data_IF_241207171174
#
_entry.id   IF_241207171174
#
_cell.length_a   1.000
_cell.length_b   1.000
_cell.length_c   1.000
_cell.angle_alpha   90.00
_cell.angle_beta   90.00
_cell.angle_gamma   90.00
#
_symmetry.space_group_name_H-M   'P 1'
#
loop_
_entity.id
_entity.type
_entity.pdbx_description
1 polymer ?
#
# COMPACT_ATOMS: atom_id res chain seq x y z
N UNK A 1 -15.53 -14.34 -22.85
CA UNK A 1 -15.64 -12.89 -21.71
C UNK A 1 -14.38 -12.87 -20.78
N UNK A 2 -13.27 -11.96 -20.52
CA UNK A 2 -11.90 -12.30 -20.08
C UNK A 2 -12.45 -11.61 -18.68
N UNK A 3 -11.91 -12.48 -17.82
CA UNK A 3 -11.85 -12.10 -16.54
C UNK A 3 -10.55 -11.13 -15.76
N UNK A 4 -10.54 -10.17 -15.27
CA UNK A 4 -9.81 -9.37 -14.90
C UNK A 4 -9.57 -9.49 -13.24
N UNK A 5 -8.53 -9.34 -12.86
CA UNK A 5 -8.19 -9.08 -11.62
C UNK A 5 -8.20 -7.60 -10.99
N UNK A 6 -9.04 -7.15 -10.00
CA UNK A 6 -9.48 -6.00 -9.39
C UNK A 6 -8.70 -5.70 -7.40
N UNK A 7 -7.99 -5.40 -7.26
CA UNK A 7 -7.68 -5.61 -5.97
C UNK A 7 -8.90 -5.09 -5.09
N UNK A 8 -9.22 -5.64 -4.04
CA UNK A 8 -9.97 -4.80 -3.27
C UNK A 8 -9.87 -3.50 -2.80
N UNK A 9 -8.73 -3.21 -2.69
CA UNK A 9 -8.31 -1.69 -2.08
C UNK A 9 -8.47 -0.65 -3.31
N UNK A 10 -8.74 -0.97 -4.68
CA UNK A 10 -9.27 -0.46 -5.43
C UNK A 10 -10.86 -0.29 -5.83
N UNK A 11 -11.40 -1.28 -5.01
CA UNK A 11 -12.96 -0.99 -5.09
C UNK A 11 -13.12 0.35 -3.96
N UNK A 12 -13.97 0.96 -4.33
CA UNK A 12 -14.59 2.41 -3.45
C UNK A 12 -16.30 1.78 -3.12
N UNK A 13 -16.43 0.96 -3.94
CA UNK A 13 -18.17 0.60 -3.42
C UNK A 13 -18.76 -0.98 -4.38
N UNK A 14 -19.24 -1.43 -3.67
CA UNK A 14 -20.14 -2.33 -4.04
C UNK A 14 -21.57 -2.53 -3.84
N UNK A 15 -22.58 -2.23 -4.67
CA UNK A 15 -23.68 -2.49 -4.71
C UNK A 15 -24.11 -2.94 -6.10
N UNK A 16 -25.69 -3.51 -6.17
CA UNK A 16 -26.19 -4.00 -7.36
C UNK A 16 -25.85 -3.91 -8.32
N UNK A 17 -25.90 -2.81 -8.60
CA UNK A 17 -25.38 -1.97 -10.26
C UNK A 17 -23.59 -2.78 -10.91
N UNK A 18 -22.66 -3.34 -9.67
CA UNK A 18 -21.77 -4.01 -9.47
C UNK A 18 -20.56 -2.93 -8.67
N UNK A 19 -19.16 -3.03 -8.81
CA UNK A 19 -18.39 -2.70 -8.30
C UNK A 19 -17.76 -0.77 -9.11
N UNK A 20 -17.75 -0.01 -8.23
CA UNK A 20 -17.27 1.09 -8.28
C UNK A 20 -15.54 1.37 -8.20
N UNK A 21 -14.53 1.97 -8.98
CA UNK A 21 -13.67 1.70 -8.72
C UNK A 21 -13.39 2.89 -8.19
N UNK A 22 -12.12 3.34 -7.30
CA UNK A 22 -11.17 4.54 -7.29
C UNK A 22 -10.55 5.02 -8.20
N UNK A 23 -10.40 4.32 -9.07
CA UNK A 23 -9.27 4.78 -10.68
C UNK A 23 -9.79 3.73 -11.65
N UNK A 24 -9.55 4.28 -13.24
CA UNK A 24 -9.46 3.79 -13.88
C UNK A 24 -8.61 2.70 -14.67
N UNK A 25 -7.34 2.92 -13.77
CA UNK A 25 -6.18 2.02 -13.87
C UNK A 25 -6.50 0.72 -13.50
N UNK A 26 -6.52 -0.33 -14.30
CA UNK A 26 -7.05 -1.43 -14.35
C UNK A 26 -6.10 -2.58 -14.80
N UNK A 27 -5.04 -3.43 -13.98
CA UNK A 27 -4.65 -4.37 -14.72
C UNK A 27 -5.74 -5.34 -15.52
N UNK A 28 -5.02 -5.36 -16.55
CA UNK A 28 -5.71 -6.13 -17.76
C UNK A 28 -5.51 -7.60 -17.51
N UNK A 29 -4.57 -8.51 -16.79
CA UNK A 29 -3.58 -9.28 -17.05
C UNK A 29 -4.78 -10.64 -16.52
N UNK A 30 -4.42 -11.53 -17.04
CA UNK A 30 -5.47 -12.48 -16.89
C UNK A 30 -5.52 -13.21 -14.91
N UNK A 31 -6.37 -13.15 -14.04
CA UNK A 31 -6.67 -13.58 -13.31
C UNK A 31 -6.09 -15.00 -12.75
N UNK A 32 -4.61 -15.18 -12.32
CA UNK A 32 -4.59 -16.94 -11.53
C UNK A 32 -4.46 -16.95 -10.13
N UNK A 33 -5.43 -18.02 -9.64
CA UNK A 33 -5.58 -18.01 -7.99
C UNK A 33 -4.20 -18.85 -7.71
N UNK A 34 -4.09 -18.07 -6.55
CA UNK A 34 -2.47 -18.23 -5.75
C UNK A 34 -2.69 -19.50 -5.05
N UNK A 35 -1.65 -19.95 -4.00
CA UNK A 35 -1.81 -20.81 -2.94
C UNK A 35 -2.26 -20.31 -2.19
N UNK A 36 -3.61 -21.12 -1.71
CA UNK A 36 -4.55 -20.92 -0.63
C UNK A 36 -5.54 -19.89 -0.97
N UNK A 37 -5.72 -19.02 -1.46
CA UNK A 37 -6.87 -18.56 -2.33
C UNK A 37 -8.13 -19.28 -2.78
N UNK A 38 -8.88 -19.06 -2.16
CA UNK A 38 -10.41 -19.30 -2.76
C UNK A 38 -11.44 -18.78 -3.42
N UNK A 39 -11.85 -19.20 -4.60
CA UNK A 39 -12.53 -18.12 -5.45
C UNK A 39 -14.23 -18.35 -5.03
N UNK A 40 -14.68 -16.99 -4.81
CA UNK A 40 -15.84 -17.50 -4.27
C UNK A 40 -17.30 -18.38 -4.64
N UNK A 41 -17.19 -17.84 -6.15
CA UNK A 41 -17.91 -18.49 -7.04
C UNK A 41 -17.97 -20.11 -7.36
N UNK A 42 -16.46 -20.20 -6.83
CA UNK A 42 -16.00 -21.71 -7.59
C UNK A 42 -15.81 -22.79 -6.02
N UNK A 43 -15.43 -22.34 -5.22
CA UNK A 43 -14.78 -22.79 -3.96
C UNK A 43 -15.83 -22.53 -2.74
N UNK A 44 -16.52 -21.61 -3.08
CA UNK A 44 -17.54 -21.38 -1.55
C UNK A 44 -18.51 -21.19 -1.98
N UNK A 45 -19.23 -20.70 -3.18
CA UNK A 45 -20.77 -20.93 -3.62
C UNK A 45 -21.05 -22.63 -4.27
N UNK A 46 -22.10 -22.96 -3.92
CA UNK A 46 -22.62 -24.08 -3.68
C UNK A 46 -21.78 -25.49 -2.69
N UNK A 47 -20.57 -24.71 -1.80
CA UNK A 47 -20.29 -25.55 -0.32
C UNK A 47 -21.34 -25.66 0.31
N UNK A 48 -21.24 -27.14 0.74
CA UNK A 48 -22.15 -27.55 1.89
C UNK A 48 -21.47 -27.76 3.24
N UNK A 49 -22.86 -27.16 4.00
CA UNK A 49 -22.43 -27.06 5.47
C UNK A 49 -23.88 -28.04 6.06
N UNK A 50 -23.16 -28.57 6.60
CA UNK A 50 -24.39 -29.73 7.00
C UNK A 50 -25.44 -30.14 5.92
N UNK A 51 -26.85 -29.90 6.16
CA UNK A 51 -27.29 -29.93 5.17
C UNK A 51 -28.11 -28.78 4.03
N UNK A 52 -27.59 -27.75 4.60
CA UNK A 52 -27.63 -26.70 4.04
C UNK A 52 -26.25 -26.53 2.45
N UNK A 53 -26.26 -25.41 1.49
CA UNK A 53 -25.92 -25.26 0.66
C UNK A 53 -25.30 -23.39 1.06
N UNK A 54 -24.07 -22.55 0.50
CA UNK A 54 -23.73 -21.43 0.19
C UNK A 54 -24.25 -21.34 -0.66
N UNK A 55 -25.11 -20.26 -0.74
CA UNK A 55 -26.11 -19.71 -1.98
C UNK A 55 -25.65 -18.22 -1.88
N UNK A 56 -25.19 -17.75 -1.37
CA UNK A 56 -24.41 -16.02 -1.51
C UNK A 56 -23.60 -15.54 0.00
N UNK A 57 -22.94 -14.54 0.07
CA UNK A 57 -22.34 -13.93 1.36
C UNK A 57 -22.37 -12.41 0.83
N UNK A 58 -22.21 -11.95 1.70
CA UNK A 58 -22.73 -10.53 2.18
C UNK A 58 -21.41 -10.32 2.58
N UNK A 59 -20.79 -8.90 2.09
CA UNK A 59 -19.29 -8.51 2.14
C UNK A 59 -19.22 -6.81 2.49
N UNK A 60 -18.40 -6.80 4.07
CA UNK A 60 -18.22 -5.56 4.62
C UNK A 60 -17.28 -4.75 4.00
N UNK A 61 -17.26 -3.52 3.78
CA UNK A 61 -15.97 -2.58 3.78
C UNK A 61 -15.57 -2.60 5.27
N UNK A 62 -14.41 -3.09 4.96
CA UNK A 62 -13.65 -2.37 6.73
C UNK A 62 -12.33 -1.49 6.81
N UNK A 63 -12.76 -0.02 6.78
CA UNK A 63 -11.45 0.88 6.77
C UNK A 63 -10.48 0.70 7.56
N UNK A 64 -9.20 0.63 7.49
CA UNK A 64 -8.60 0.54 7.97
C UNK A 64 -6.60 1.27 7.26
N UNK A 65 -5.38 0.98 8.10
CA UNK A 65 -4.71 1.14 7.01
C UNK A 65 -4.57 0.54 5.83
N UNK A 66 -5.08 -0.58 5.73
CA UNK A 66 -5.69 -1.38 4.21
C UNK A 66 -6.85 -1.67 4.00
N UNK A 67 -7.52 -1.01 3.00
CA UNK A 67 -9.03 -1.03 2.63
C UNK A 67 -9.07 -2.35 2.38
N UNK A 68 -10.02 -3.19 3.12
CA UNK A 68 -10.23 -4.71 2.89
C UNK A 68 -11.67 -4.82 3.13
N UNK A 69 -12.27 -5.91 1.77
CA UNK A 69 -13.71 -6.19 2.19
C UNK A 69 -13.90 -7.59 2.67
N UNK A 70 -14.45 -7.76 3.88
CA UNK A 70 -14.33 -8.95 4.35
C UNK A 70 -15.81 -9.29 4.48
N UNK A 71 -16.14 -10.51 4.59
CA UNK A 71 -17.38 -11.52 4.20
C UNK A 71 -17.98 -11.27 5.45
N UNK A 72 -19.13 -10.72 6.19
CA UNK A 72 -19.96 -10.63 7.18
C UNK A 72 -20.86 -11.57 7.49
N UNK A 73 -21.83 -11.88 6.24
CA UNK A 73 -22.77 -12.79 6.93
C UNK A 73 -22.66 -13.85 5.03
N UNK A 74 -23.16 -15.26 5.60
CA UNK A 74 -23.60 -15.93 4.86
C UNK A 74 -24.85 -16.83 4.54
N UNK A 75 -25.25 -16.73 3.47
CA UNK A 75 -26.40 -17.12 3.02
C UNK A 75 -26.53 -18.53 2.85
N UNK A 76 -27.52 -19.50 3.60
CA UNK A 76 -27.13 -20.92 3.51
C UNK A 76 -29.16 -21.51 2.83
N UNK A 77 -28.79 -21.84 2.16
CA UNK A 77 -30.23 -22.50 1.66
C UNK A 77 -30.16 -24.22 1.56
N UNK A 78 -31.18 -24.43 1.82
CA UNK A 78 -31.33 -26.25 1.53
C UNK A 78 -31.68 -26.71 0.70
N UNK A 79 -31.41 -27.19 -0.29
CA UNK A 79 -31.08 -28.20 -1.38
C UNK A 79 -32.44 -29.12 -1.42
N UNK A 80 -33.84 -28.92 -2.47
CA UNK A 80 -34.79 -29.33 -2.55
C UNK A 80 -35.51 -29.18 -3.60
N UNK A 81 -36.17 -30.10 -4.07
CA UNK A 81 -36.66 -29.77 -5.32
C UNK A 81 -38.41 -29.23 -5.01
N UNK A 82 -38.87 -29.05 -3.80
CA UNK A 82 -40.00 -28.57 -3.38
C UNK A 82 -40.01 -27.16 -2.26
N UNK A 83 -38.89 -26.96 -2.19
CA UNK A 83 -38.94 -25.69 -0.99
C UNK A 83 -39.26 -24.49 -1.63
N UNK A 84 -40.12 -23.99 -1.95
CA UNK A 84 -40.93 -22.62 -2.30
C UNK A 84 -40.20 -21.92 -0.56
N UNK A 85 -39.94 -20.51 -1.12
CA UNK A 85 -39.80 -20.02 0.18
C UNK A 85 -38.96 -19.81 1.64
N UNK A 86 -39.01 -21.14 2.03
CA UNK A 86 -39.27 -21.44 3.63
C UNK A 86 -37.54 -22.19 4.15
N UNK A 87 -36.65 -21.94 3.51
CA UNK A 87 -35.19 -22.31 3.88
C UNK A 87 -34.47 -21.59 3.78
N UNK A 88 -34.09 -20.32 3.51
CA UNK A 88 -32.91 -19.55 3.29
C UNK A 88 -32.62 -18.75 4.75
N UNK A 89 -31.10 -19.40 5.47
CA UNK A 89 -31.14 -18.22 6.55
C UNK A 89 -29.96 -17.66 6.31
N UNK A 90 -29.70 -16.61 7.00
CA UNK A 90 -28.74 -15.63 7.01
C UNK A 90 -27.82 -15.74 8.28
N UNK A 91 -26.57 -16.51 7.87
CA UNK A 91 -25.71 -16.73 9.48
C UNK A 91 -24.44 -15.27 9.75
N UNK A 92 -23.59 -15.41 10.49
CA UNK A 92 -22.70 -14.93 10.37
C UNK A 92 -21.11 -15.61 10.01
N UNK A 93 -20.45 -14.75 9.28
CA UNK A 93 -19.73 -15.93 8.71
C UNK A 93 -18.91 -16.77 9.78
N UNK A 94 -18.70 -16.32 10.92
CA UNK A 94 -18.18 -16.77 12.07
C UNK A 94 -18.74 -18.37 12.28
N UNK A 95 -20.09 -18.78 12.25
CA UNK A 95 -20.66 -19.87 12.45
C UNK A 95 -20.49 -20.55 10.70
N UNK A 96 -19.24 -20.18 9.71
CA UNK A 96 -19.83 -21.12 8.41
C UNK A 96 -17.90 -20.83 8.20
N UNK A 97 -16.99 -20.56 9.40
CA UNK A 97 -15.42 -20.39 9.28
C UNK A 97 -15.46 -21.73 8.75
N UNK A 98 -15.12 -22.60 9.22
CA UNK A 98 -14.90 -24.14 8.53
C UNK A 98 -14.61 -24.21 6.65
N UNK A 99 -15.77 -23.50 6.38
CA UNK A 99 -15.83 -23.71 4.82
C UNK A 99 -14.97 -22.62 3.95
N UNK A 100 -13.95 -21.79 4.84
CA UNK A 100 -13.48 -21.02 4.42
C UNK A 100 -11.92 -21.19 4.97
N UNK A 101 -11.70 -21.96 6.21
CA UNK A 101 -10.63 -22.58 6.64
C UNK A 101 -9.20 -23.14 5.58
N UNK A 102 -8.26 -22.14 5.58
CA UNK A 102 -7.37 -22.49 4.66
C UNK A 102 -7.11 -23.67 4.07
N UNK A 103 -6.81 -24.64 3.49
CA UNK A 103 -6.59 -25.87 2.84
C UNK A 103 -5.20 -26.16 2.96
N UNK A 104 -4.46 -25.65 3.01
CA UNK A 104 -2.75 -26.06 3.90
C UNK A 104 -2.38 -25.70 5.22
N UNK A 105 -1.36 -25.93 5.67
CA UNK A 105 -0.66 -25.38 6.95
C UNK A 105 -0.13 -23.83 6.55
N UNK A 106 0.76 -23.59 5.34
CA UNK A 106 1.18 -22.87 5.23
C UNK A 106 0.29 -21.67 5.16
N UNK A 107 -1.01 -21.78 3.88
CA UNK A 107 -2.21 -20.77 4.05
C UNK A 107 -2.90 -20.11 5.31
N UNK A 108 -3.11 -21.18 6.31
CA UNK A 108 -3.44 -21.33 7.79
C UNK A 108 -2.52 -20.20 8.24
N UNK A 109 -1.06 -20.16 8.23
CA UNK A 109 0.18 -19.72 8.64
C UNK A 109 -0.02 -17.92 8.25
N UNK A 110 0.25 -17.97 6.42
CA UNK A 110 0.20 -16.65 6.09
C UNK A 110 -1.58 -15.66 6.47
N UNK A 111 -2.56 -16.69 6.74
CA UNK A 111 -3.83 -15.98 7.22
C UNK A 111 -4.08 -15.80 9.25
N UNK A 112 -3.21 -16.36 9.26
CA UNK A 112 -2.92 -15.94 10.72
C UNK A 112 -1.64 -14.64 11.00
N UNK A 113 -0.70 -14.39 10.49
CA UNK A 113 0.14 -13.42 10.00
C UNK A 113 -0.64 -11.97 9.48
N UNK A 114 -1.57 -12.30 8.66
CA UNK A 114 -2.37 -11.18 7.67
C UNK A 114 -2.42 -9.75 8.92
N UNK A 115 -3.40 -10.03 10.17
CA UNK A 115 -3.54 -8.98 10.69
C UNK A 115 -2.49 -8.33 11.91
N UNK A 116 -0.94 -9.15 12.07
CA UNK A 116 0.23 -8.62 12.32
C UNK A 116 0.95 -7.36 12.02
N UNK A 117 1.60 -6.79 12.83
CA UNK A 117 2.63 -5.93 12.37
C UNK A 117 3.24 -6.24 11.43
N UNK A 118 3.76 -5.75 10.09
CA UNK A 118 4.78 -5.97 9.43
C UNK A 118 6.09 -6.84 9.55
N UNK A 119 6.70 -5.78 10.51
CA UNK A 119 7.76 -5.83 11.58
C UNK A 119 7.90 -7.12 12.04
N UNK A 120 6.64 -7.57 12.72
CA UNK A 120 6.84 -8.85 13.54
C UNK A 120 6.66 -10.03 12.21
N UNK A 121 6.04 -9.65 11.10
CA UNK A 121 5.94 -10.92 10.34
C UNK A 121 7.21 -10.91 9.83
N UNK A 122 8.16 -9.85 9.43
CA UNK A 122 9.10 -10.02 8.76
C UNK A 122 10.12 -11.07 9.74
N UNK A 123 10.15 -10.23 11.04
CA UNK A 123 11.14 -11.18 12.42
C UNK A 123 10.92 -12.72 12.12
N UNK A 124 9.68 -13.22 11.87
CA UNK A 124 8.65 -14.63 12.14
C UNK A 124 9.41 -15.20 10.89
N UNK A 125 9.28 -14.56 9.62
CA UNK A 125 10.08 -15.07 8.02
C UNK A 125 11.20 -15.36 8.05
N UNK A 126 11.95 -14.51 8.48
CA UNK A 126 13.50 -14.86 9.07
C UNK A 126 13.72 -15.72 9.98
N UNK A 127 13.39 -16.10 10.78
CA UNK A 127 13.48 -17.36 11.87
C UNK A 127 13.07 -18.64 10.94
N UNK A 128 12.52 -18.55 9.54
CA UNK A 128 11.74 -20.04 9.11
C UNK A 128 13.19 -19.99 8.09
N UNK A 129 13.03 -21.31 7.59
CA UNK A 129 13.93 -22.29 6.61
C UNK A 129 13.64 -21.43 5.27
N UNK A 130 14.52 -21.59 4.35
CA UNK A 130 14.28 -20.77 3.07
C UNK A 130 13.17 -21.30 2.40
N UNK A 131 13.34 -22.45 2.17
CA UNK A 131 11.93 -22.94 1.63
C UNK A 131 10.55 -22.74 2.27
N UNK A 132 10.47 -22.68 3.49
CA UNK A 132 9.06 -22.40 4.12
C UNK A 132 8.93 -20.74 4.02
N UNK A 133 10.02 -19.96 3.93
CA UNK A 133 9.76 -18.56 3.45
C UNK A 133 9.07 -18.59 2.46
N UNK A 134 9.98 -19.43 1.38
CA UNK A 134 9.14 -18.93 0.08
C UNK A 134 7.97 -19.22 -0.27
N UNK A 135 7.19 -20.74 0.39
CA UNK A 135 6.23 -21.10 0.59
C UNK A 135 4.81 -20.29 1.30
N UNK A 136 5.26 -19.33 2.13
CA UNK A 136 4.58 -18.29 3.28
C UNK A 136 4.78 -17.41 2.09
N UNK A 137 5.45 -16.56 1.84
CA UNK A 137 5.82 -15.28 0.62
C UNK A 137 4.51 -15.94 -0.93
N UNK A 138 4.64 -16.90 -1.30
CA UNK A 138 4.24 -17.36 -1.84
C UNK A 138 2.40 -17.42 -1.76
N UNK A 139 2.13 -17.82 -0.60
CA UNK A 139 0.82 -17.70 0.33
C UNK A 139 -0.08 -16.16 0.64
N UNK A 140 1.10 -15.33 0.70
CA UNK A 140 0.85 -13.92 0.95
C UNK A 140 0.03 -13.52 -0.24
N UNK A 141 -0.87 -12.09 0.04
CA UNK A 141 -1.24 -11.06 -1.17
C UNK A 141 -0.43 -10.46 -1.62
N UNK A 142 -0.20 -9.68 -2.40
CA UNK A 142 0.82 -8.97 -3.57
C UNK A 142 0.92 -7.66 -1.55
N UNK A 143 -0.09 -6.83 -1.51
CA UNK A 143 0.38 -5.86 -0.84
C UNK A 143 0.53 -6.43 0.43
N UNK A 144 0.32 -7.51 1.57
CA UNK A 144 1.06 -7.93 2.35
C UNK A 144 2.38 -8.58 2.53
N UNK A 145 3.20 -9.07 0.87
CA UNK A 145 4.45 -8.94 0.83
C UNK A 145 5.11 -8.09 0.73
N UNK A 146 4.43 -6.76 -0.21
CA UNK A 146 5.32 -5.66 0.07
C UNK A 146 5.68 -5.12 1.56
N UNK A 147 4.59 -4.82 2.38
CA UNK A 147 4.92 -4.37 3.47
C UNK A 147 5.65 -5.27 4.12
N UNK A 148 5.74 -6.54 3.70
CA UNK A 148 7.15 -7.60 4.75
C UNK A 148 7.96 -7.31 4.03
N UNK A 149 8.45 -7.07 2.59
CA UNK A 149 9.58 -6.44 2.21
C UNK A 149 10.52 -5.41 2.49
N UNK A 150 9.34 -4.65 2.79
CA UNK A 150 10.18 -3.11 3.25
C UNK A 150 10.49 -3.17 4.56
N UNK A 151 10.33 -3.94 5.63
CA UNK A 151 10.75 -4.64 6.94
C UNK A 151 11.80 -5.47 6.55
N UNK A 152 12.19 -5.91 5.65
CA UNK A 152 13.63 -6.91 5.10
C UNK A 152 14.33 -6.26 5.20
N UNK A 153 15.84 -6.71 5.85
CA UNK A 153 17.35 -6.14 4.94
C UNK A 153 17.44 -6.74 4.00
N UNK A 154 18.03 -5.64 3.16
CA UNK A 154 18.02 -5.80 1.60
C UNK A 154 18.71 -7.19 0.72
N UNK A 155 19.57 -7.72 1.37
CA UNK A 155 19.74 -9.25 0.90
C UNK A 155 18.81 -10.40 1.43
N UNK A 156 17.58 -10.08 2.14
CA UNK A 156 16.43 -11.08 2.40
C UNK A 156 15.80 -10.73 1.22
N UNK A 157 15.46 -9.39 1.20
CA UNK A 157 14.33 -8.82 -0.09
C UNK A 157 14.65 -9.41 -1.10
N UNK A 158 16.00 -9.41 -2.09
CA UNK A 158 16.25 -10.00 -3.38
C UNK A 158 16.34 -11.68 -3.03
N UNK A 159 16.24 -12.06 -1.95
CA UNK A 159 15.97 -14.07 -1.43
C UNK A 159 14.68 -13.78 -2.43
N UNK A 160 13.84 -13.32 -1.18
CA UNK A 160 12.57 -13.34 -1.64
C UNK A 160 11.86 -13.37 -2.29
N UNK A 161 12.32 -12.65 -3.47
CA UNK A 161 11.49 -12.11 -4.42
C UNK A 161 12.26 -12.87 -5.86
N UNK A 162 13.43 -13.73 -5.68
CA UNK A 162 13.93 -14.32 -6.46
C UNK A 162 13.33 -15.31 -7.56
N UNK A 163 12.57 -15.81 -7.11
CA UNK A 163 11.79 -17.00 -7.46
C UNK A 163 10.09 -16.20 -7.87
N UNK A 164 10.08 -14.79 -7.61
CA UNK A 164 8.54 -14.24 -8.32
C UNK A 164 8.49 -14.38 -9.99
N UNK A 165 7.67 -14.88 -10.56
CA UNK A 165 7.15 -14.49 -11.85
C UNK A 165 7.44 -12.64 -12.18
N UNK A 166 7.25 -12.37 -13.25
CA UNK A 166 7.89 -11.24 -13.28
C UNK A 166 6.27 -10.94 -13.04
N UNK A 167 5.12 -11.11 -13.58
CA UNK A 167 3.74 -10.32 -13.32
C UNK A 167 3.58 -10.45 -12.03
N UNK A 168 3.72 -11.41 -10.84
CA UNK A 168 3.74 -10.80 -9.49
C UNK A 168 4.47 -9.98 -8.77
N UNK A 169 5.79 -10.13 -9.34
CA UNK A 169 7.20 -9.10 -9.16
C UNK A 169 6.45 -7.95 -9.08
N UNK A 170 5.89 -7.48 -10.31
CA UNK A 170 5.43 -6.27 -11.00
C UNK A 170 4.29 -5.45 -9.83
N UNK A 171 2.88 -6.68 -9.99
CA UNK A 171 2.13 -6.49 -8.65
C UNK A 171 2.09 -6.25 -7.03
N UNK A 172 3.60 -6.57 -6.72
CA UNK A 172 3.65 -6.75 -5.49
C UNK A 172 4.88 -4.69 -5.59
N UNK A 173 5.58 -4.95 -6.28
CA UNK A 173 6.10 -4.06 -6.75
C UNK A 173 5.43 -2.48 -6.70
N UNK A 174 4.16 -2.35 -7.04
CA UNK A 174 2.64 -1.89 -7.49
C UNK A 174 2.38 -1.26 -6.20
N UNK A 175 2.65 -2.38 -5.19
CA UNK A 175 2.09 -1.60 -3.34
C UNK A 175 2.87 -1.15 -2.53
N UNK A 176 4.30 -1.22 -2.96
CA UNK A 176 5.65 -0.82 -2.30
C UNK A 176 5.72 0.55 -2.31
N UNK A 177 5.98 1.20 -1.06
CA UNK A 177 6.80 2.43 -1.39
C UNK A 177 7.64 2.88 -2.20
N UNK A 178 7.38 4.07 -2.71
CA UNK A 178 8.40 4.55 -3.70
C UNK A 178 10.01 4.34 -3.53
N UNK A 179 10.49 4.64 -2.31
CA UNK A 179 11.11 4.74 -1.78
C UNK A 179 12.24 3.38 -1.63
N UNK A 180 11.12 2.58 -0.64
CA UNK A 180 11.56 0.80 -0.66
C UNK A 180 11.87 1.01 -2.09
N UNK A 181 10.99 0.77 -2.93
CA UNK A 181 10.90 0.22 -4.22
C UNK A 181 12.68 0.71 -4.92
N UNK A 182 12.84 1.95 -4.85
CA UNK A 182 13.78 2.63 -5.05
C UNK A 182 15.09 2.03 -5.04
N UNK A 183 15.07 2.22 -3.56
CA UNK A 183 16.53 1.05 -3.02
C UNK A 183 16.39 -0.43 -3.47
N UNK A 184 15.52 -1.24 -3.10
CA UNK A 184 15.56 -2.50 -3.70
C UNK A 184 16.02 -2.64 -5.45
N UNK A 185 15.15 -1.47 -6.40
CA UNK A 185 15.63 -1.39 -7.35
C UNK A 185 17.32 -1.25 -7.85
N UNK A 186 17.40 -0.76 -6.87
CA UNK A 186 18.72 -0.07 -7.08
C UNK A 186 19.94 -1.28 -6.36
N UNK A 187 20.05 -2.14 -6.00
CA UNK A 187 20.45 -3.04 -5.68
C UNK A 187 20.33 -4.26 -6.65
N UNK A 188 19.30 -4.38 -7.25
CA UNK A 188 19.37 -5.76 -8.36
C UNK A 188 20.41 -5.48 -9.91
N UNK A 189 20.40 -5.94 -10.26
CA UNK A 189 21.22 -6.75 -11.58
C UNK A 189 20.41 -4.99 -12.51
N UNK A 190 21.55 -4.53 -13.30
CA UNK A 190 21.48 -4.27 -14.36
C UNK A 190 20.19 -4.06 -15.16
N UNK A 191 20.39 -6.37 -15.71
CA UNK A 191 19.51 -6.44 -16.48
C UNK A 191 18.06 -7.03 -16.05
N UNK A 192 18.29 -7.24 -14.31
CA UNK A 192 17.04 -7.50 -14.14
C UNK A 192 16.23 -6.68 -14.02
N UNK A 193 16.83 -5.16 -13.01
CA UNK A 193 16.07 -3.82 -12.96
C UNK A 193 15.69 -2.95 -14.23
N UNK A 194 16.40 -3.53 -15.70
CA UNK A 194 15.94 -2.86 -16.59
C UNK A 194 14.66 -3.48 -17.23
N UNK A 195 14.26 -4.84 -16.70
CA UNK A 195 13.18 -5.68 -17.66
C UNK A 195 12.19 -5.25 -16.27
N UNK A 196 12.33 -4.89 -15.01
CA UNK A 196 11.29 -4.75 -14.11
C UNK A 196 10.67 -3.17 -14.54
N UNK A 197 11.59 -2.67 -14.75
CA UNK A 197 11.36 -1.21 -15.20
C UNK A 197 10.73 -0.80 -16.21
N UNK A 198 11.12 -2.05 -17.49
CA UNK A 198 10.17 -2.14 -18.51
C UNK A 198 8.77 -3.09 -18.68
N UNK A 199 8.51 -3.71 -17.35
CA UNK A 199 7.31 -3.95 -17.15
C UNK A 199 5.98 -3.46 -16.59
N UNK A 200 6.86 -2.46 -15.59
CA UNK A 200 6.08 -1.64 -14.68
C UNK A 200 5.30 -0.66 -15.75
N UNK A 201 4.21 0.38 -15.15
CA UNK A 201 3.43 1.18 -15.95
C UNK A 201 4.08 2.53 -16.10
N UNK A 202 4.27 2.99 -17.49
CA UNK A 202 4.72 4.13 -18.15
C UNK A 202 5.22 5.16 -17.01
N UNK A 203 4.27 5.64 -16.04
CA UNK A 203 4.49 6.60 -15.18
C UNK A 203 5.41 6.25 -14.13
N UNK A 204 5.10 5.27 -13.33
CA UNK A 204 5.54 4.29 -12.31
C UNK A 204 7.49 4.14 -12.61
N UNK A 205 7.46 3.49 -13.37
CA UNK A 205 8.51 3.31 -14.40
C UNK A 205 9.36 4.48 -14.15
N UNK A 206 8.77 5.71 -15.12
CA UNK A 206 10.07 7.70 -14.94
C UNK A 206 9.86 7.43 -13.85
N UNK A 207 9.19 7.70 -13.06
CA UNK A 207 8.95 7.73 -11.27
C UNK A 207 10.74 7.16 -10.23
N UNK A 208 10.32 5.77 -11.19
CA UNK A 208 11.54 4.94 -10.67
C UNK A 208 12.70 5.38 -11.32
N UNK A 209 12.67 5.66 -12.17
CA UNK A 209 14.19 6.60 -12.64
C UNK A 209 14.72 7.71 -12.38
N UNK A 210 13.72 8.35 -11.79
CA UNK A 210 14.14 9.68 -11.41
C UNK A 210 14.78 9.15 -10.44
N UNK A 211 13.94 8.83 -9.48
CA UNK A 211 14.82 8.14 -8.08
C UNK A 211 16.23 7.69 -8.06
N UNK A 212 15.84 6.83 -9.16
CA UNK A 212 17.21 5.78 -8.86
C UNK A 212 18.17 6.76 -9.69
N UNK A 213 18.21 7.77 -10.06
CA UNK A 213 19.49 9.05 -10.51
C UNK A 213 20.14 9.61 -9.48
N UNK A 214 19.46 9.69 -8.33
CA UNK A 214 20.07 10.29 -6.96
C UNK A 214 21.08 9.41 -6.59
N UNK A 215 22.04 9.83 -6.25
CA UNK A 215 23.32 9.15 -5.49
C UNK A 215 22.79 8.59 -4.23
N UNK A 216 23.03 7.09 -3.67
CA UNK A 216 22.81 6.56 -2.32
C UNK A 216 23.30 7.56 -1.48
N UNK A 217 22.53 7.85 0.26
CA UNK A 217 22.39 8.80 0.81
C UNK A 217 22.20 10.07 0.21
N UNK A 218 21.31 10.71 -0.09
CA UNK A 218 21.18 11.75 -0.25
C UNK A 218 19.44 11.87 -0.03
N UNK A 219 19.03 13.11 0.15
CA UNK A 219 17.83 13.47 -0.08
C UNK A 219 16.54 12.93 -1.10
N UNK A 220 17.42 13.02 -1.96
CA UNK A 220 16.72 12.52 -3.23
C UNK A 220 16.90 11.46 -3.24
N UNK A 221 17.60 10.23 -2.53
CA UNK A 221 17.53 8.81 -2.43
C UNK A 221 16.44 8.25 -1.56
N UNK A 222 16.47 9.01 -0.29
CA UNK A 222 15.27 9.16 0.82
C UNK A 222 14.08 9.70 0.23
N UNK A 223 13.97 10.32 -0.83
CA UNK A 223 12.50 10.59 -0.74
C UNK A 223 11.33 10.26 -1.06
N UNK A 224 10.03 10.26 -0.85
CA UNK A 224 8.89 9.54 -1.62
C UNK A 224 8.41 10.81 -2.43
N UNK A 225 7.48 10.36 -3.44
CA UNK A 225 6.94 11.13 -4.38
C UNK A 225 5.38 11.26 -3.77
N UNK A 226 4.80 10.45 -3.30
CA UNK A 226 3.74 10.18 -2.62
C UNK A 226 3.41 10.79 -2.27
N UNK A 227 3.41 12.17 -1.82
CA UNK A 227 3.27 13.30 -0.87
C UNK A 227 1.61 13.85 -1.51
N UNK A 228 0.79 14.47 -0.19
CA UNK A 228 -0.34 15.04 -0.44
C UNK A 228 -0.13 16.55 -1.10
N UNK A 229 -0.46 16.78 -2.42
CA UNK A 229 -0.12 18.33 -2.79
C UNK A 229 -1.41 19.11 -2.90
N UNK A 230 -1.81 20.11 -2.29
CA UNK A 230 -3.10 20.94 -2.94
C UNK A 230 -2.54 22.18 -3.21
N UNK A 231 -3.30 23.07 -3.81
CA UNK A 231 -3.36 23.85 -4.82
C UNK A 231 -3.71 25.66 -3.61
N UNK A 232 -2.98 26.70 -3.74
CA UNK A 232 -3.08 27.45 -2.55
C UNK A 232 -4.99 28.06 -2.72
N UNK A 233 -5.71 27.97 -3.65
CA UNK A 233 -6.65 28.30 -3.53
C UNK A 233 -8.18 26.90 -3.13
N UNK A 234 -7.42 25.75 -2.72
CA UNK A 234 -8.00 24.64 -2.47
C UNK A 234 -8.24 24.81 -0.69
N UNK A 235 -9.21 24.13 0.09
CA UNK A 235 -10.09 24.77 1.05
C UNK A 235 -8.92 23.55 2.32
N UNK A 236 -9.45 23.95 3.42
CA UNK A 236 -9.25 23.15 4.55
C UNK A 236 -9.80 22.19 4.25
N UNK A 237 -11.51 21.80 4.23
CA UNK A 237 -12.27 20.57 4.22
C UNK A 237 -11.21 19.61 3.10
N UNK A 238 -11.00 20.15 2.11
CA UNK A 238 -10.51 19.07 0.79
C UNK A 238 -8.85 18.80 1.52
N UNK A 239 -8.21 19.32 2.24
CA UNK A 239 -6.90 19.18 2.60
C UNK A 239 -7.31 18.35 3.66
N UNK A 240 -8.59 18.16 4.26
CA UNK A 240 -8.46 17.44 5.71
C UNK A 240 -9.37 15.97 5.27
N UNK A 241 -10.06 15.94 3.92
CA UNK A 241 -10.53 15.24 3.62
C UNK A 241 -9.37 13.90 2.88
N UNK A 242 -8.17 14.60 2.01
CA UNK A 242 -6.85 14.24 1.68
C UNK A 242 -6.28 13.43 2.85
N UNK A 243 -5.82 13.84 4.24
CA UNK A 243 -5.53 13.02 5.43
C UNK A 243 -6.02 11.96 6.38
N UNK A 244 -7.66 12.19 5.65
CA UNK A 244 -8.45 11.45 6.09
C UNK A 244 -8.29 9.90 5.63
N UNK A 245 -7.61 9.98 4.40
CA UNK A 245 -7.30 8.01 3.80
C UNK A 245 -6.73 7.40 3.80
N UNK A 246 -7.40 6.12 5.08
CA UNK A 246 -6.62 5.20 5.83
C UNK A 246 -5.42 4.76 5.27
N UNK A 247 -5.18 4.75 3.77
CA UNK A 247 -4.02 4.04 3.10
C UNK A 247 -2.79 5.04 3.19
N UNK A 248 -2.98 6.45 3.73
CA UNK A 248 -1.66 7.30 3.95
C UNK A 248 -0.50 6.54 5.00
N UNK A 249 0.39 6.98 4.75
CA UNK A 249 0.87 7.21 6.17
C UNK A 249 0.93 8.10 6.96
N UNK A 250 1.07 7.56 7.75
CA UNK A 250 1.31 8.89 8.94
C UNK A 250 1.83 9.75 9.63
N UNK A 251 2.87 9.88 8.80
CA UNK A 251 4.22 10.67 8.31
C UNK A 251 3.89 11.78 7.13
N UNK A 252 3.34 11.08 5.98
CA UNK A 252 2.95 12.03 5.08
C UNK A 252 1.67 12.40 5.33
N UNK A 253 0.90 11.68 5.78
CA UNK A 253 -0.54 12.47 6.49
C UNK A 253 -0.69 13.86 7.21
N UNK A 254 0.88 13.98 7.96
CA UNK A 254 0.96 14.88 9.09
C UNK A 254 1.06 16.13 8.72
N UNK A 255 1.09 16.69 6.97
CA UNK A 255 1.16 18.03 6.65
C UNK A 255 0.46 17.83 5.01
N UNK A 256 0.16 19.01 4.63
CA UNK A 256 -0.25 19.33 3.12
C UNK A 256 0.31 20.10 2.29
N UNK A 257 1.33 19.95 1.71
CA UNK A 257 2.44 20.72 0.84
C UNK A 257 1.31 21.71 0.04
N UNK A 258 1.56 22.74 -0.31
CA UNK A 258 0.75 23.43 -1.17
C UNK A 258 1.90 24.23 -2.26
N UNK A 259 1.75 24.17 -3.47
CA UNK A 259 2.14 24.48 -4.58
C UNK A 259 1.20 24.90 -6.12
N UNK A 260 1.93 25.73 -6.56
CA UNK A 260 1.18 26.25 -7.84
C UNK A 260 0.98 24.63 -8.59
N UNK A 261 0.15 24.43 -9.81
CA UNK A 261 -0.11 23.67 -10.95
C UNK A 261 1.11 23.44 -11.38
N UNK A 262 1.32 22.05 -11.59
CA UNK A 262 0.59 20.18 -11.38
C UNK A 262 0.87 20.12 -10.18
N UNK A 263 -0.12 19.66 -9.07
CA UNK A 263 -0.06 19.26 -7.90
C UNK A 263 0.83 17.71 -7.76
N UNK A 264 0.85 17.12 -8.35
CA UNK A 264 1.42 15.83 -8.30
C UNK A 264 3.26 16.58 -8.73
N UNK A 265 4.26 15.54 -7.84
CA UNK A 265 5.44 15.79 -8.43
C UNK A 265 6.33 15.31 -10.06
N UNK A 266 7.09 16.19 -10.43
CA UNK A 266 7.74 17.38 -10.05
C UNK A 266 6.64 18.55 -10.01
N UNK A 267 6.17 19.27 -8.66
CA UNK A 267 4.92 20.46 -8.72
C UNK A 267 5.39 21.18 -9.52
N UNK A 268 4.31 22.25 -9.77
CA UNK A 268 4.50 23.79 -9.75
C UNK A 268 5.21 24.57 -8.40
N UNK A 269 5.57 25.49 -8.70
CA UNK A 269 6.14 26.27 -7.46
C UNK A 269 5.82 25.89 -6.11
N UNK A 270 6.39 25.92 -5.08
CA UNK A 270 6.05 26.05 -3.70
C UNK A 270 6.04 26.82 -3.52
N UNK A 271 4.77 26.61 -2.23
CA UNK A 271 4.46 27.78 -1.87
C UNK A 271 4.69 27.52 -0.31
N UNK A 272 4.52 26.63 0.38
CA UNK A 272 4.63 26.41 1.69
C UNK A 272 4.02 24.90 1.82
N UNK A 273 3.75 25.08 3.98
CA UNK A 273 2.68 23.45 3.79
C UNK A 273 1.71 23.93 5.19
N UNK A 274 0.83 23.15 5.17
CA UNK A 274 0.27 23.51 6.15
C UNK A 274 -0.47 21.80 6.78
N UNK A 275 0.45 22.18 8.58
CA UNK A 275 0.47 20.77 9.12
C UNK A 275 -1.04 20.71 9.61
N UNK A 276 -1.48 19.55 9.73
CA UNK A 276 -2.93 19.12 10.29
C UNK A 276 -2.88 19.40 11.50
N UNK A 277 -2.59 19.54 12.57
CA UNK A 277 -2.81 20.37 13.58
C UNK A 277 -3.64 21.63 13.62
N UNK A 278 -3.09 22.61 12.48
CA UNK A 278 -3.22 23.82 11.80
C UNK A 278 -4.47 23.58 11.14
N UNK A 279 -4.79 22.68 10.43
CA UNK A 279 -6.12 22.48 10.04
C UNK A 279 -6.95 22.29 10.69
N UNK A 280 -6.63 20.96 11.62
CA UNK A 280 -7.83 21.09 12.61
C UNK A 280 -8.75 22.26 13.71
N UNK A 281 -7.59 23.01 13.63
CA UNK A 281 -7.92 24.55 14.34
C UNK A 281 -8.59 25.73 13.33
N UNK A 282 -8.58 25.16 12.14
CA UNK A 282 -9.63 26.44 11.17
C UNK A 282 -10.83 25.62 10.85
N UNK A 283 -11.27 26.93 10.09
CA UNK A 283 -12.51 27.19 9.51
C UNK A 283 -12.60 25.76 8.34
N UNK A 284 -13.27 24.77 8.13
CA UNK A 284 -13.42 24.28 6.37
C UNK A 284 -13.05 25.12 5.04
N UNK A 285 -14.07 26.40 5.25
CA UNK A 285 -14.16 27.13 4.11
C UNK A 285 -12.52 27.97 3.86
N UNK A 286 -11.73 28.04 4.75
CA UNK A 286 -10.45 28.86 4.69
C UNK A 286 -9.62 28.11 3.53
N UNK A 287 -8.96 29.15 2.96
CA UNK A 287 -8.34 28.90 1.64
C UNK A 287 -6.72 28.58 2.44
N UNK A 288 -6.26 27.43 1.84
CA UNK A 288 -4.71 27.39 2.36
C UNK A 288 -3.65 28.22 2.03
N UNK A 289 -3.93 29.03 1.43
CA UNK A 289 -3.13 30.15 1.33
C UNK A 289 -3.23 31.21 2.49
N UNK A 290 -4.09 31.02 2.84
CA UNK A 290 -4.31 32.38 4.94
C UNK A 290 -3.95 31.16 5.63
N UNK A 291 -3.77 30.00 5.37
CA UNK A 291 -2.89 28.98 6.68
C UNK A 291 -1.38 28.76 6.31
N UNK A 292 -0.69 28.88 5.29
CA UNK A 292 0.11 28.23 5.00
C UNK A 292 1.57 28.33 6.24
N UNK A 293 2.23 27.78 6.30
CA UNK A 293 3.46 27.57 7.17
C UNK A 293 4.76 27.82 6.30
N UNK A 294 5.58 28.93 6.19
CA UNK A 294 6.69 28.75 5.65
C UNK A 294 8.14 28.11 6.25
N UNK A 295 7.67 26.47 5.71
CA UNK A 295 8.99 25.48 5.91
C UNK A 295 10.06 25.79 5.10
N UNK A 296 11.50 25.46 5.57
CA UNK A 296 12.81 25.27 4.26
C UNK A 296 12.37 24.41 3.88
N UNK A 297 12.60 23.87 2.81
CA UNK A 297 12.73 22.88 1.67
C UNK A 297 14.55 22.81 1.79
N UNK A 298 14.45 21.62 1.20
CA UNK A 298 16.17 20.69 1.18
C UNK A 298 16.16 20.69 -0.25
N UNK A 299 17.39 20.62 -0.51
CA UNK A 299 17.81 20.34 -1.83
C UNK A 299 18.47 18.71 -1.62
N UNK A 300 17.65 18.18 -3.59
CA UNK A 300 17.83 16.86 -3.28
C UNK A 300 19.34 15.84 -3.45
N UNK A 301 19.98 17.01 -3.45
CA UNK A 301 21.86 16.17 -3.31
C UNK A 301 22.35 16.67 -1.95
N UNK A 302 21.50 17.03 -0.74
CA UNK A 302 21.82 16.99 0.57
C UNK A 302 22.21 15.52 1.26
N UNK A 303 23.18 15.70 1.76
CA UNK A 303 23.66 14.17 2.65
C UNK A 303 21.96 14.03 3.54
N UNK A 304 22.02 13.14 3.98
CA UNK A 304 21.13 12.02 4.63
C UNK A 304 21.34 12.38 5.61
N UNK A 305 22.53 12.32 6.49
CA UNK A 305 22.94 13.34 7.86
C UNK A 305 22.07 14.50 7.94
N UNK A 306 22.34 15.13 7.08
CA UNK A 306 22.35 17.09 7.09
C UNK A 306 20.98 17.01 7.05
N UNK A 307 20.26 16.01 6.58
CA UNK A 307 18.74 15.96 6.50
C UNK A 307 18.07 15.30 8.02
N UNK A 308 18.52 14.35 8.30
CA UNK A 308 18.79 13.73 9.66
C UNK A 308 18.53 15.06 10.72
N UNK A 309 19.49 15.76 10.70
CA UNK A 309 19.58 17.11 12.13
C UNK A 309 18.50 18.20 11.24
N UNK A 310 18.35 18.39 10.14
CA UNK A 310 17.32 19.17 9.85
C UNK A 310 16.11 18.89 10.49
N UNK A 311 15.36 17.62 10.18
CA UNK A 311 13.98 17.13 11.03
C UNK A 311 14.15 17.36 12.45
N UNK A 312 15.20 16.70 13.06
CA UNK A 312 15.34 17.16 14.71
C UNK A 312 15.76 18.15 15.11
N UNK A 313 16.43 19.10 14.27
CA UNK A 313 16.64 20.43 14.77
C UNK A 313 14.88 21.40 14.55
N UNK A 314 13.92 21.28 13.63
CA UNK A 314 13.10 21.68 13.51
C UNK A 314 11.02 21.06 13.79
N UNK A 315 11.84 19.63 14.68
CA UNK A 315 11.15 18.84 14.65
C UNK A 315 9.72 18.59 13.85
N UNK A 316 10.40 17.94 12.99
CA UNK A 316 9.53 17.98 11.67
C UNK A 316 9.49 16.27 11.49
N UNK A 317 7.91 16.25 11.07
CA UNK A 317 7.68 14.84 10.71
C UNK A 317 7.85 14.25 9.35
N UNK A 318 8.27 15.36 8.05
CA UNK A 318 8.73 15.34 7.22
C UNK A 318 9.02 16.70 6.74
N UNK A 319 10.08 16.58 5.92
CA UNK A 319 10.45 17.67 4.99
C UNK A 319 10.65 18.00 3.70
N UNK A 320 10.07 19.23 2.82
CA UNK A 320 10.01 18.84 1.33
C UNK A 320 11.28 18.85 0.60
N UNK A 321 11.30 18.35 -0.53
CA UNK A 321 12.45 18.49 -1.27
C UNK A 321 12.38 18.98 -2.68
N UNK A 322 12.99 19.86 -2.99
CA UNK A 322 12.75 20.70 -3.82
C UNK A 322 13.98 21.00 -5.16
N UNK A 323 13.76 21.11 -6.09
CA UNK A 323 14.81 21.41 -7.33
C UNK A 323 15.51 22.74 -7.23
N UNK A 324 16.34 23.52 -8.17
CA UNK A 324 16.55 24.51 -8.38
C UNK A 324 16.13 25.95 -8.53
N UNK A 325 14.80 25.21 -9.14
CA UNK A 325 13.84 25.98 -9.08
C UNK A 325 12.16 26.00 -8.79
N UNK A 326 12.53 25.87 -7.61
CA UNK A 326 11.54 25.53 -6.73
C UNK A 326 10.09 24.90 -6.41
N UNK A 327 10.10 23.82 -7.57
CA UNK A 327 9.54 22.22 -7.93
C UNK A 327 9.17 21.53 -6.71
N UNK A 328 8.59 21.48 -5.68
CA UNK A 328 8.47 20.34 -4.80
C UNK A 328 8.76 19.06 -5.58
N UNK A 329 9.85 17.92 -5.48
CA UNK A 329 10.23 16.31 -5.91
C UNK A 329 9.25 15.64 -5.46
N UNK A 330 9.22 15.63 -3.80
CA UNK A 330 8.69 14.97 -2.89
C UNK A 330 8.94 15.52 -1.44
N UNK A 331 8.98 13.98 -0.60
CA UNK A 331 9.50 14.75 0.74
C UNK A 331 10.10 13.59 1.52
N UNK A 332 11.03 13.96 1.88
CA UNK A 332 11.85 12.75 3.17
C UNK A 332 10.93 13.22 4.71
N UNK A 333 10.70 11.66 4.78
CA UNK A 333 10.20 11.77 6.29
C UNK A 333 11.03 11.21 7.65
N UNK A 334 10.73 11.38 8.89
CA UNK A 334 11.11 10.77 9.82
C UNK A 334 11.45 10.09 10.25
N UNK A 335 10.70 8.69 9.48
CA UNK A 335 10.78 7.12 9.55
C UNK A 335 12.10 6.85 8.70
N UNK A 336 11.44 7.12 7.55
CA UNK A 336 13.13 6.85 6.40
C UNK A 336 14.31 7.45 6.96
N UNK A 337 14.28 8.49 7.37
CA UNK A 337 15.69 8.87 8.14
C UNK A 337 16.30 7.86 8.95
N UNK A 338 14.91 7.34 10.16
CA UNK A 338 15.58 6.93 11.66
C UNK A 338 15.95 5.75 10.92
N UNK A 339 15.36 4.72 10.04
CA UNK A 339 15.91 3.81 9.53
C UNK A 339 17.20 3.52 8.33
N UNK A 340 17.48 4.64 7.74
CA UNK A 340 18.88 4.94 7.55
C UNK A 340 19.81 5.31 8.41
N UNK A 341 19.51 5.47 9.50
CA UNK A 341 20.70 6.45 10.62
C UNK A 341 20.83 4.73 11.77
N UNK A 342 20.14 3.91 11.52
CA UNK A 342 19.88 3.08 12.40
C UNK A 342 21.11 2.06 11.87
N UNK A 343 21.71 1.30 12.96
CA UNK A 343 22.93 0.31 12.69
C UNK A 343 21.71 -0.89 11.53
N UNK A 344 22.46 -1.54 10.53
CA UNK A 344 22.05 -2.21 9.69
C UNK A 344 21.22 -3.51 9.80
N UNK A 345 21.85 -3.78 11.54
CA UNK A 345 21.14 -5.04 12.12
C UNK A 345 20.39 -4.35 12.77
N UNK A 346 19.70 -3.45 13.23
CA UNK A 346 18.76 -3.06 14.40
C UNK A 346 17.50 -4.04 14.30
N UNK A 347 16.91 -4.28 13.01
CA UNK A 347 15.82 -4.86 12.12
C UNK A 347 15.64 -6.31 12.65
N UNK A 348 17.80 -6.59 13.28
CA UNK A 348 18.00 -8.33 13.83
C UNK A 348 17.42 -8.71 15.32
N UNK A 349 17.52 -7.14 15.87
CA UNK A 349 17.46 -7.87 17.14
C UNK A 349 15.68 -7.93 17.68
#
# INVERSE_FOLDING_TARGET
>A
RRRIFVSATRISALDNSGAQLKSWDINLTPFRTRAGEQLLGKDILDKKHGDEIVSDVALVHIAGKTSSWQISKVRLSKRGLLSGRSGNRLVDWQETSELFAPSTAIAAEAARLRDMHASDVATIIRALPTEQRRQLADAMDDERLADVLEELPEDEQLRLIENLDMERLTSVFDEMEYDDLADLLGQMGIDQRTKVLAAMDDEDAETMRQLLSYPSGTAGSLMTPDIIVLGPDSTVAEALAQIRDPERLVSIAAQVFVAHAPHYPPTGTYLGVVHFQRLLRERPSLLLKQCLENEPTIDPMLADRDVAKRLASYNMLAVGVCDTNGRLLGAVTVDDVLDNALPADWRLK
#
